data_IF_182241370718
#
_entry.id   IF_182241370718
#
_cell.length_a   1.000
_cell.length_b   1.000
_cell.length_c   1.000
_cell.angle_alpha   90.00
_cell.angle_beta   90.00
_cell.angle_gamma   90.00
#
_symmetry.space_group_name_H-M   'P 1'
#
loop_
_entity.id
_entity.type
_entity.pdbx_description
1 polymer ?
#
# COMPACT_ATOMS: atom_id res chain seq x y z
N UNK A 1 -5.18 5.95 2.73
CA UNK A 1 -5.08 5.61 1.42
C UNK A 1 -4.61 7.29 0.73
N UNK A 2 -5.11 7.84 1.44
CA UNK A 2 -5.21 9.42 0.67
C UNK A 2 -3.52 9.63 0.25
N UNK A 3 -2.95 10.44 -0.71
CA UNK A 3 -1.34 11.08 -0.76
C UNK A 3 -1.12 12.19 -0.33
N UNK A 4 -0.18 12.53 0.09
CA UNK A 4 0.21 13.65 0.87
C UNK A 4 -0.41 15.22 0.18
N UNK A 5 -0.14 14.79 -1.10
CA UNK A 5 -0.54 16.12 -1.62
C UNK A 5 -1.73 16.39 -2.54
N UNK A 6 -2.53 15.44 -1.76
CA UNK A 6 -4.40 15.41 -2.12
C UNK A 6 -4.69 16.03 -0.88
N UNK A 7 -3.76 15.94 0.46
CA UNK A 7 -3.89 16.08 1.58
C UNK A 7 -4.05 17.71 2.26
N UNK A 8 -2.45 18.23 1.40
CA UNK A 8 -1.90 19.77 1.27
C UNK A 8 -1.43 19.64 0.33
N UNK A 9 -3.01 20.67 -0.56
CA UNK A 9 -2.59 20.76 -2.09
C UNK A 9 -1.22 21.94 -2.05
N UNK A 10 -0.76 22.52 -0.93
CA UNK A 10 0.62 23.17 -1.15
C UNK A 10 1.57 22.74 -1.16
N UNK A 11 1.51 21.28 -1.17
CA UNK A 11 2.96 20.07 -1.43
C UNK A 11 2.51 19.96 -3.25
N UNK A 12 2.24 20.21 -3.83
CA UNK A 12 1.77 20.05 -5.38
C UNK A 12 1.79 21.22 -5.74
N UNK A 13 2.39 22.30 -6.91
CA UNK A 13 2.26 23.18 -7.54
C UNK A 13 1.89 23.32 -8.86
N UNK A 14 1.31 22.15 -9.20
CA UNK A 14 0.85 22.08 -10.79
C UNK A 14 -0.66 20.90 -10.41
N UNK A 15 -0.95 20.71 -9.46
CA UNK A 15 -2.35 19.73 -9.10
C UNK A 15 -2.08 18.25 -8.90
N UNK A 16 -2.90 17.42 -8.85
CA UNK A 16 -2.73 16.27 -8.53
C UNK A 16 -2.60 15.29 -9.60
N UNK A 17 -2.17 14.11 -10.00
CA UNK A 17 -2.46 13.51 -11.00
C UNK A 17 -2.37 12.10 -10.87
N UNK A 18 -2.07 11.19 -11.56
CA UNK A 18 -2.08 9.46 -11.06
C UNK A 18 -0.88 9.04 -10.10
N UNK A 19 -0.34 10.20 -10.08
CA UNK A 19 0.89 9.44 -9.07
C UNK A 19 0.10 9.49 -7.33
N UNK A 20 -0.79 10.25 -7.25
CA UNK A 20 -1.42 10.07 -5.64
C UNK A 20 -2.33 8.53 -5.81
N UNK A 21 -2.67 8.26 -6.78
CA UNK A 21 -3.23 6.86 -7.01
C UNK A 21 -2.27 5.15 -7.18
N UNK A 22 -0.93 5.80 -7.22
CA UNK A 22 0.45 4.68 -7.10
C UNK A 22 0.72 5.12 -5.53
N UNK A 23 0.55 6.02 -4.91
CA UNK A 23 0.47 5.95 -3.50
C UNK A 23 -0.49 5.38 -2.46
N UNK A 24 -1.48 5.41 -3.06
CA UNK A 24 -2.92 4.82 -2.55
C UNK A 24 -2.48 2.71 -3.02
N UNK A 25 -1.96 2.56 -3.94
CA UNK A 25 -1.28 1.51 -4.27
C UNK A 25 -0.38 0.92 -3.09
N UNK A 26 0.42 1.55 -3.00
CA UNK A 26 1.61 1.61 -2.28
C UNK A 26 1.16 1.43 -1.00
N UNK A 27 0.20 1.89 -0.57
CA UNK A 27 -0.11 1.90 1.20
C UNK A 27 -1.15 0.53 1.11
N UNK A 28 -1.99 0.20 0.01
CA UNK A 28 -2.94 -1.02 -0.06
C UNK A 28 -1.83 -2.49 -0.20
N UNK A 29 -0.95 -2.38 -1.03
CA UNK A 29 0.11 -3.22 -0.65
C UNK A 29 0.79 -3.78 0.53
N UNK A 30 1.05 -2.63 1.29
CA UNK A 30 1.79 -2.61 2.71
C UNK A 30 0.85 -3.65 3.45
N UNK A 31 -0.98 -2.94 3.47
CA UNK A 31 -1.42 -3.26 4.25
C UNK A 31 -2.04 -4.87 4.05
N UNK A 32 -1.92 -5.59 2.78
CA UNK A 32 -2.15 -6.54 2.62
C UNK A 32 -0.57 -7.60 2.37
N UNK A 33 0.23 -7.23 2.48
CA UNK A 33 1.16 -7.85 2.84
C UNK A 33 1.37 -8.13 4.29
N UNK A 34 1.03 -7.18 5.41
CA UNK A 34 1.21 -7.13 6.24
C UNK A 34 0.12 -7.74 7.56
N UNK A 35 -0.97 -7.46 6.94
CA UNK A 35 -2.29 -7.76 7.29
C UNK A 35 -2.75 -6.53 8.64
N UNK A 36 -1.99 -5.66 8.49
CA UNK A 36 -1.83 -4.05 9.33
C UNK A 36 -1.59 -3.02 8.42
N UNK A 37 -2.94 -1.97 8.46
CA UNK A 37 -2.80 -0.69 7.99
C UNK A 37 -1.50 -0.20 8.49
N UNK A 38 -0.91 0.75 7.71
CA UNK A 38 0.29 1.60 8.28
C UNK A 38 0.58 2.36 8.96
N UNK A 39 -0.40 3.10 9.55
CA UNK A 39 -0.82 4.22 10.22
C UNK A 39 -1.35 3.33 11.45
N UNK A 40 -0.98 4.02 12.87
CA UNK A 40 -1.90 3.44 13.94
C UNK A 40 -3.07 4.27 13.96
N UNK A 41 -4.16 3.66 14.73
CA UNK A 41 -5.58 3.99 15.02
C UNK A 41 -5.41 5.38 15.90
N UNK A 42 -5.74 6.30 14.99
CA UNK A 42 -6.07 7.18 16.03
C UNK A 42 -7.86 8.04 16.43
N UNK A 43 -7.40 8.67 17.18
CA UNK A 43 -9.23 9.13 17.69
C UNK A 43 -9.40 10.31 16.85
N UNK A 44 -8.76 10.82 16.10
CA UNK A 44 -9.26 11.51 15.21
C UNK A 44 -8.66 11.71 13.13
N UNK A 45 -9.32 11.28 12.81
CA UNK A 45 -8.91 11.73 11.18
C UNK A 45 -7.68 12.51 10.47
N UNK A 46 -7.88 13.84 11.47
CA UNK A 46 -6.92 15.21 11.21
C UNK A 46 -5.50 14.69 11.85
N UNK A 47 -5.54 13.95 12.70
CA UNK A 47 -4.08 13.36 13.32
C UNK A 47 -3.35 12.22 12.10
N UNK A 48 -3.91 11.09 11.84
CA UNK A 48 -3.76 10.42 10.79
C UNK A 48 -3.29 11.49 9.18
N UNK A 49 -4.07 12.24 9.22
CA UNK A 49 -3.54 13.21 7.62
C UNK A 49 -2.43 13.81 8.48
N UNK A 50 -2.23 14.39 9.54
CA UNK A 50 -0.84 14.96 9.43
C UNK A 50 -0.02 14.39 9.75
N UNK A 51 0.25 12.60 10.25
CA UNK A 51 1.54 12.14 10.03
C UNK A 51 1.74 11.96 8.45
N UNK A 52 0.79 11.77 8.10
CA UNK A 52 0.88 11.37 5.85
C UNK A 52 1.69 12.69 5.62
N UNK A 53 0.89 13.98 5.95
CA UNK A 53 1.60 14.79 5.08
C UNK A 53 3.42 15.54 5.95
N UNK A 54 3.14 15.39 7.65
CA UNK A 54 4.40 15.70 8.39
C UNK A 54 5.62 14.21 8.69
N UNK A 55 5.04 13.09 8.79
CA UNK A 55 5.95 12.20 9.15
C UNK A 55 6.60 11.59 7.53
N UNK A 56 7.08 10.64 8.46
CA UNK A 56 8.15 9.98 7.45
C UNK A 56 7.17 8.91 6.45
N UNK A 57 6.95 8.18 5.35
CA UNK A 57 6.35 7.53 4.66
C UNK A 57 6.74 5.98 5.38
N UNK A 58 5.43 5.70 5.02
CA UNK A 58 5.44 3.59 5.59
C UNK A 58 6.72 3.24 4.69
N UNK A 59 7.34 2.70 5.49
CA UNK A 59 8.11 1.78 4.40
C UNK A 59 8.00 -0.23 4.88
N UNK A 60 8.12 -0.59 4.27
CA UNK A 60 8.01 -2.19 4.04
C UNK A 60 9.54 -2.61 4.01
N UNK A 61 9.71 -3.24 5.02
CA UNK A 61 10.89 -4.08 5.44
C UNK A 61 10.39 -5.79 6.11
N UNK A 62 11.70 -6.08 5.91
CA UNK A 62 11.70 -7.92 6.72
C UNK A 62 11.27 -7.50 8.35
N UNK A 63 10.33 -8.42 8.66
CA UNK A 63 10.62 -8.61 10.27
C UNK A 63 10.47 -10.00 10.51
N UNK A 64 10.76 -10.17 12.02
CA UNK A 64 10.62 -11.66 12.25
C UNK A 64 9.02 -12.69 12.10
N UNK A 65 8.37 -12.08 11.61
CA UNK A 65 7.03 -12.37 11.41
C UNK A 65 6.98 -12.46 9.88
N UNK A 66 7.46 -11.98 9.17
CA UNK A 66 7.32 -12.12 7.44
C UNK A 66 8.44 -11.41 7.36
N UNK A 67 8.99 -12.48 5.74
CA UNK A 67 9.97 -11.74 5.18
C UNK A 67 9.63 -11.60 3.58
N UNK A 68 9.84 -10.76 2.97
CA UNK A 68 9.65 -10.55 1.54
C UNK A 68 11.10 -10.65 0.68
N UNK A 69 10.15 -10.86 -0.65
CA UNK A 69 11.31 -10.34 -1.50
C UNK A 69 12.12 -9.08 -2.14
N UNK A 70 13.02 -8.76 -1.98
CA UNK A 70 13.51 -7.50 -2.32
C UNK A 70 13.05 -6.38 -2.78
N UNK A 71 12.59 -7.28 -4.31
CA UNK A 71 11.88 -6.75 -5.94
C UNK A 71 10.35 -6.61 -4.88
N UNK A 72 9.67 -6.84 -3.93
CA UNK A 72 8.53 -6.68 -3.42
C UNK A 72 8.64 -5.46 -3.05
N UNK A 73 9.45 -5.05 -1.64
CA UNK A 73 10.23 -4.49 -0.83
C UNK A 73 10.11 -2.71 -1.60
N UNK A 74 10.89 -2.97 -2.44
CA UNK A 74 11.14 -2.26 -3.69
C UNK A 74 10.24 -1.59 -4.48
N UNK A 75 9.23 -2.09 -4.81
CA UNK A 75 7.90 -2.17 -5.96
C UNK A 75 7.28 -0.99 -4.44
N UNK A 76 6.72 -1.57 -3.42
CA UNK A 76 5.63 -0.64 -2.11
C UNK A 76 6.71 0.57 -1.79
N UNK A 77 7.86 0.15 -1.29
CA UNK A 77 8.53 1.61 -0.96
C UNK A 77 8.62 2.93 -2.15
N UNK A 78 8.72 2.07 -3.32
CA UNK A 78 8.87 3.43 -4.68
C UNK A 78 7.62 3.85 -4.63
N UNK A 79 6.70 3.13 -4.54
CA UNK A 79 5.19 3.75 -5.07
C UNK A 79 5.02 4.64 -3.30
N UNK A 80 5.77 4.28 -2.15
CA UNK A 80 5.18 5.43 -0.96
C UNK A 80 6.54 6.35 -0.89
N UNK A 81 7.05 7.22 -2.20
CA UNK A 81 8.11 7.92 -2.44
C UNK A 81 7.25 9.24 -1.91
N UNK A 82 7.52 9.80 -0.92
CA UNK A 82 6.22 11.29 -0.58
C UNK A 82 6.10 12.39 -1.03
N UNK A 83 7.70 12.65 -1.36
CA UNK A 83 7.64 13.77 -2.83
C UNK A 83 7.38 13.12 -4.10
N UNK A 84 5.67 13.63 -4.58
CA UNK A 84 5.06 13.73 -5.75
C UNK A 84 5.69 13.48 -6.82
N UNK A 85 6.86 14.46 -7.27
CA UNK A 85 7.55 14.63 -8.39
C UNK A 85 8.69 13.68 -8.55
N UNK A 86 9.04 12.78 -7.67
CA UNK A 86 9.92 11.47 -7.74
C UNK A 86 8.74 10.47 -7.42
N UNK A 87 7.54 10.46 -7.08
CA UNK A 87 7.12 9.05 -7.60
C UNK A 87 6.42 8.58 -8.77
N UNK A 88 7.22 7.17 -9.58
CA UNK A 88 6.98 7.07 -10.78
C UNK A 88 5.31 7.08 -10.95
N UNK A 89 5.24 7.66 -12.53
CA UNK A 89 4.04 6.90 -13.04
C UNK A 89 4.05 5.66 -13.36
N UNK A 90 2.45 5.00 -13.90
CA UNK A 90 2.21 3.83 -14.33
C UNK A 90 3.51 3.22 -15.61
N UNK A 91 4.12 4.00 -16.19
CA UNK A 91 4.82 3.60 -17.42
C UNK A 91 6.03 3.20 -17.03
N UNK A 92 6.65 4.02 -15.99
CA UNK A 92 7.88 3.13 -15.30
C UNK A 92 7.78 2.17 -14.04
N UNK A 93 6.23 2.26 -13.77
CA UNK A 93 6.20 0.80 -12.62
C UNK A 93 6.18 -0.24 -13.12
N UNK A 94 5.54 -0.17 -14.51
CA UNK A 94 5.36 -1.79 -15.59
C UNK A 94 6.65 -2.48 -15.57
N UNK A 95 7.39 -1.88 -15.38
CA UNK A 95 9.15 -1.94 -15.76
C UNK A 95 9.73 -2.43 -15.01
N UNK A 96 9.13 -2.31 -13.46
CA UNK A 96 9.82 -2.55 -11.84
C UNK A 96 10.01 -4.04 -12.35
N UNK A 97 11.23 -4.69 -11.74
CA UNK A 97 11.19 -6.16 -11.79
C UNK A 97 10.05 -6.82 -10.87
N UNK A 98 9.77 -6.35 -10.28
CA UNK A 98 8.52 -7.08 -9.45
C UNK A 98 7.39 -7.37 -10.80
N UNK A 99 6.80 -6.30 -11.40
CA UNK A 99 5.68 -6.88 -12.52
C UNK A 99 6.80 -7.45 -13.24
N UNK A 100 7.64 -7.24 -13.84
CA UNK A 100 8.00 -8.17 -15.01
C UNK A 100 7.72 -9.68 -14.52
N UNK A 101 8.60 -9.87 -13.51
CA UNK A 101 8.71 -11.14 -12.87
C UNK A 101 7.14 -11.75 -12.79
N UNK A 102 6.14 -11.32 -12.07
CA UNK A 102 4.80 -11.33 -12.23
C UNK A 102 4.15 -11.72 -13.28
N UNK A 103 4.08 -11.17 -14.20
CA UNK A 103 3.99 -10.66 -15.87
C UNK A 103 4.31 -12.54 -16.37
N UNK A 104 5.29 -12.66 -15.95
CA UNK A 104 5.69 -14.33 -16.94
C UNK A 104 5.32 -15.36 -15.83
N UNK A 105 5.37 -15.03 -14.87
CA UNK A 105 5.33 -15.72 -13.46
C UNK A 105 3.83 -16.71 -13.43
N UNK A 106 3.58 -18.20 -13.87
CA UNK A 106 2.61 -18.51 -13.46
C UNK A 106 2.25 -18.93 -11.91
N UNK A 107 1.06 -18.10 -11.70
CA UNK A 107 0.50 -18.33 -10.18
C UNK A 107 -0.94 -18.93 -10.20
N UNK A 108 -1.29 -20.06 -9.55
CA UNK A 108 -2.72 -20.56 -9.51
C UNK A 108 -3.38 -19.54 -8.45
N UNK A 109 -3.81 -18.43 -8.45
CA UNK A 109 -4.33 -17.76 -7.72
C UNK A 109 -6.18 -17.96 -7.91
N UNK A 110 -6.20 -19.05 -8.69
CA UNK A 110 -8.08 -19.24 -8.63
C UNK A 110 -7.73 -20.50 -7.89
N UNK A 111 -6.86 -21.87 -7.63
CA UNK A 111 -6.80 -22.72 -6.30
C UNK A 111 -6.51 -21.65 -4.69
N UNK A 112 -5.85 -20.99 -4.79
CA UNK A 112 -5.71 -20.14 -3.53
C UNK A 112 -6.97 -19.46 -3.11
N UNK A 113 -7.38 -18.73 -3.98
CA UNK A 113 -8.79 -18.07 -3.66
C UNK A 113 -9.84 -19.04 -3.67
N UNK A 114 -10.20 -20.10 -3.93
CA UNK A 114 -11.25 -20.69 -3.33
C UNK A 114 -10.61 -21.62 -1.95
N UNK A 115 -9.14 -22.20 -1.95
CA UNK A 115 -9.23 -22.55 -0.82
C UNK A 115 -9.64 -22.19 0.72
N UNK A 116 -9.38 -19.75 0.25
CA UNK A 116 -9.62 -19.62 1.26
C UNK A 116 -10.92 -19.40 1.56
N UNK A 117 -11.60 -19.23 0.52
CA UNK A 117 -13.33 -18.67 0.37
C UNK A 117 -13.63 -19.75 0.74
N UNK A 118 -13.35 -21.27 0.56
CA UNK A 118 -14.11 -22.09 1.08
C UNK A 118 -13.89 -22.65 2.97
N UNK A 119 -12.96 -21.78 2.90
CA UNK A 119 -13.10 -21.83 4.67
C UNK A 119 -13.24 -20.60 5.67
N UNK A 120 -13.76 -19.65 4.85
CA UNK A 120 -14.22 -18.44 5.36
C UNK A 120 -15.51 -18.74 5.96
N UNK A 121 -15.92 -18.17 7.11
CA UNK A 121 -17.28 -18.37 7.90
C UNK A 121 -18.44 -17.90 6.89
N UNK A 122 -19.60 -18.31 6.72
CA UNK A 122 -20.86 -18.33 5.35
C UNK A 122 -21.86 -16.91 6.46
N UNK A 123 -21.13 -16.63 7.86
CA UNK A 123 -21.95 -15.36 8.57
C UNK A 123 -20.57 -14.96 8.76
N UNK A 124 -20.95 -13.40 8.33
CA UNK A 124 -19.93 -12.35 8.51
C UNK A 124 -19.97 -12.32 10.68
N UNK A 125 -19.12 -13.31 10.79
CA UNK A 125 -18.28 -12.69 12.36
C UNK A 125 -18.07 -10.69 12.06
N UNK A 126 -18.75 -10.01 12.39
CA UNK A 126 -18.49 -8.57 12.47
C UNK A 126 -17.04 -8.69 13.81
N UNK A 127 -16.57 -8.38 13.39
CA UNK A 127 -14.65 -7.79 14.24
C UNK A 127 -15.27 -6.97 15.54
N UNK A 128 -15.77 -8.09 16.57
CA UNK A 128 -15.84 -7.17 17.85
C UNK A 128 -14.68 -6.12 17.73
N UNK A 129 -15.16 -4.86 17.44
CA UNK A 129 -14.76 -4.02 17.73
C UNK A 129 -14.91 -3.76 18.96
N UNK A 130 -13.80 -4.48 19.93
CA UNK A 130 -13.25 -3.94 21.30
C UNK A 130 -12.80 -2.34 21.74
N UNK A 131 -13.91 -2.20 22.53
CA UNK A 131 -13.68 -0.32 22.81
C UNK A 131 -12.59 -0.21 23.68
#
# INVERSE_FOLDING_TARGET
YMAPERIDPSASRQGYDVRSDVWSLGITLYELATGRFPYPKWNSVFDQLTQVVKGDPPQLSNSEEREFSQSFINFVNLCLTKDESKRPKYKELLKHPFILMYEERTVDVACYVCKILDQMPTTPSSPMYVD
#
